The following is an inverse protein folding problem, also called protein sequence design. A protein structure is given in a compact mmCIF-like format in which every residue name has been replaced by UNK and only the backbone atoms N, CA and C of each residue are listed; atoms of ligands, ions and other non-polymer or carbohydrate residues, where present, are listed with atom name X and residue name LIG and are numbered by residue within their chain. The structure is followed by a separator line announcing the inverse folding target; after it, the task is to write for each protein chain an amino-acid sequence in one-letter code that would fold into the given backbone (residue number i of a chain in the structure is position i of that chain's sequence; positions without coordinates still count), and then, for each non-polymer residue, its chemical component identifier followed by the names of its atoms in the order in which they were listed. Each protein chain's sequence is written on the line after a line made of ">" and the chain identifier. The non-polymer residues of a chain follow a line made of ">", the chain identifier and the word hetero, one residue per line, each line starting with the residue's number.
data_IF_876250859959
#
_entry.id   IF_876250859959
#
_cell.length_a   1.000
_cell.length_b   1.000
_cell.length_c   1.000
_cell.angle_alpha   90.00
_cell.angle_beta   90.00
_cell.angle_gamma   90.00
#
_symmetry.space_group_name_H-M   'P 1'
#
loop_
_entity.id
_entity.type
_entity.pdbx_description
1 polymer ?
#
# COMPACT_ATOMS: atom_id res chain seq x y z
N UNK A 1 1.85 38.50 -12.05
CA UNK A 1 2.71 38.15 -11.47
C UNK A 1 3.20 38.83 -9.67
N UNK A 2 3.25 39.74 -9.44
CA UNK A 2 3.04 40.78 -8.75
C UNK A 2 2.87 40.31 -7.26
N UNK A 3 1.10 39.01 -7.49
CA UNK A 3 0.34 39.16 -6.25
C UNK A 3 0.90 37.67 -6.00
N UNK A 4 1.80 36.75 -6.51
CA UNK A 4 2.43 35.22 -5.76
C UNK A 4 1.12 34.45 -6.16
N UNK A 5 0.40 34.58 -7.86
CA UNK A 5 -0.71 33.54 -8.23
C UNK A 5 -0.55 33.17 -9.13
N UNK A 6 -1.19 32.28 -9.84
CA UNK A 6 -1.91 32.47 -11.18
C UNK A 6 -3.13 32.04 -11.32
N UNK A 7 -4.10 32.66 -12.56
CA UNK A 7 -5.41 32.49 -12.53
C UNK A 7 -5.99 32.35 -14.30
N UNK A 8 -6.74 31.15 -14.54
CA UNK A 8 -7.01 30.76 -15.51
C UNK A 8 -8.65 31.02 -15.76
N UNK A 9 -8.91 31.92 -17.06
CA UNK A 9 -10.40 31.65 -17.44
C UNK A 9 -11.44 30.64 -17.71
N UNK A 10 -12.35 30.66 -18.79
CA UNK A 10 -13.73 29.68 -18.57
C UNK A 10 -14.13 29.70 -17.41
N UNK A 11 -14.65 30.69 -16.79
CA UNK A 11 -15.30 31.12 -15.68
C UNK A 11 -16.63 30.92 -15.92
N UNK A 12 -17.15 30.86 -17.29
CA UNK A 12 -18.54 30.00 -17.96
C UNK A 12 -19.10 28.66 -17.31
N UNK A 13 -17.93 28.01 -17.12
CA UNK A 13 -18.15 26.62 -16.59
C UNK A 13 -18.29 26.32 -14.94
N UNK A 14 -17.93 27.40 -14.42
CA UNK A 14 -18.25 27.47 -12.87
C UNK A 14 -17.25 27.25 -11.72
N UNK A 15 -17.25 26.59 -10.92
CA UNK A 15 -16.40 26.11 -9.82
C UNK A 15 -15.56 24.50 -10.01
N UNK A 16 -16.98 24.14 -10.06
CA UNK A 16 -16.48 22.82 -10.57
C UNK A 16 -16.64 22.19 -12.53
N UNK A 17 -15.99 21.71 -12.35
CA UNK A 17 -16.12 20.79 -14.24
C UNK A 17 -16.65 19.38 -13.98
N UNK A 18 -17.20 19.25 -14.79
CA UNK A 18 -17.88 17.24 -14.99
C UNK A 18 -17.66 17.30 -16.41
N UNK A 19 -17.84 15.77 -16.58
CA UNK A 19 -17.72 15.10 -17.95
C UNK A 19 -18.66 15.44 -18.83
N UNK A 20 -19.83 15.63 -18.51
CA UNK A 20 -21.20 16.42 -19.07
C UNK A 20 -21.47 17.12 -19.48
N UNK A 21 -20.60 18.33 -19.33
CA UNK A 21 -20.09 19.61 -19.57
C UNK A 21 -20.22 19.92 -21.66
N UNK A 22 -20.30 20.57 -21.61
CA UNK A 22 -19.92 20.81 -23.32
C UNK A 22 -19.35 22.08 -23.24
N UNK A 23 -18.04 21.67 -23.52
CA UNK A 23 -16.41 22.67 -23.27
C UNK A 23 -16.31 22.89 -25.05
N UNK A 24 -15.45 24.09 -24.90
CA UNK A 24 -15.58 24.51 -25.94
C UNK A 24 -14.05 24.04 -26.60
N UNK A 25 -13.44 23.48 -27.09
CA UNK A 25 -11.99 23.13 -28.21
C UNK A 25 -11.06 23.42 -27.27
N UNK A 26 -10.37 21.92 -26.61
CA UNK A 26 -9.46 22.18 -25.78
C UNK A 26 -9.31 22.90 -24.16
N UNK A 27 -11.30 23.47 -23.86
CA UNK A 27 -11.60 23.81 -22.86
C UNK A 27 -10.91 22.86 -21.09
N UNK A 28 -11.67 21.58 -21.37
CA UNK A 28 -11.61 20.31 -20.91
C UNK A 28 -10.45 20.43 -20.48
N UNK A 29 -8.95 20.26 -21.64
CA UNK A 29 -7.75 19.86 -21.02
C UNK A 29 -7.26 20.56 -20.82
N UNK A 30 -7.30 21.85 -20.59
CA UNK A 30 -6.85 23.14 -19.97
C UNK A 30 -7.25 23.36 -18.20
N UNK A 31 -8.92 23.25 -18.12
CA UNK A 31 -9.13 22.88 -16.99
C UNK A 31 -8.62 21.99 -16.21
N UNK A 32 -8.80 21.12 -16.81
CA UNK A 32 -8.69 19.24 -16.00
C UNK A 32 -6.80 19.53 -15.40
N UNK A 33 -6.03 19.93 -16.50
CA UNK A 33 -4.80 20.43 -16.33
C UNK A 33 -4.55 21.25 -14.71
N UNK A 34 -5.03 21.99 -15.29
CA UNK A 34 -5.14 23.51 -13.82
C UNK A 34 -5.94 22.82 -12.83
N UNK A 35 -7.10 22.70 -12.89
CA UNK A 35 -7.86 21.58 -11.31
C UNK A 35 -7.53 20.28 -10.95
N UNK A 36 -7.09 19.76 -11.84
CA UNK A 36 -6.81 18.15 -11.29
C UNK A 36 -5.18 17.52 -11.45
N UNK A 37 -4.23 18.07 -12.31
CA UNK A 37 -3.05 17.38 -12.74
C UNK A 37 -2.39 18.52 -12.08
N UNK A 38 -2.24 19.76 -12.21
CA UNK A 38 -1.31 20.43 -11.16
C UNK A 38 -1.11 20.30 -9.57
N UNK A 39 -0.15 19.97 -9.04
CA UNK A 39 -0.05 20.05 -7.63
C UNK A 39 0.89 20.97 -6.71
N UNK A 40 0.77 21.35 -5.84
CA UNK A 40 1.81 21.78 -5.05
C UNK A 40 3.00 20.98 -5.17
N UNK A 41 3.99 22.53 -5.18
CA UNK A 41 5.25 21.43 -5.40
C UNK A 41 5.55 21.45 -6.89
N UNK A 42 4.62 21.71 -7.82
CA UNK A 42 5.27 21.28 -9.54
C UNK A 42 5.82 22.61 -9.32
N UNK A 43 6.72 23.31 -10.37
CA UNK A 43 7.29 23.56 -11.22
C UNK A 43 6.28 24.34 -12.27
N UNK A 44 6.45 25.33 -12.23
CA UNK A 44 5.57 26.45 -13.76
C UNK A 44 6.56 27.56 -14.01
N UNK A 45 6.39 27.07 -15.52
CA UNK A 45 7.30 28.18 -16.17
C UNK A 45 6.13 28.75 -16.99
N UNK A 46 6.36 30.24 -16.60
CA UNK A 46 5.42 31.51 -17.77
C UNK A 46 6.05 31.84 -18.91
N UNK A 47 5.92 31.52 -20.34
CA UNK A 47 5.99 32.30 -21.44
C UNK A 47 5.04 33.59 -21.85
N UNK A 48 6.05 34.28 -21.97
CA UNK A 48 5.53 35.34 -22.87
C UNK A 48 5.30 35.39 -24.54
N UNK A 49 6.43 34.54 -24.93
CA UNK A 49 5.93 34.25 -26.43
C UNK A 49 6.77 32.73 -26.64
N UNK A 50 6.19 32.40 -27.86
CA UNK A 50 6.20 30.96 -28.05
C UNK A 50 7.97 30.49 -28.34
N UNK A 51 9.01 31.61 -27.78
CA UNK A 51 10.31 31.11 -27.72
C UNK A 51 11.36 31.56 -26.29
N UNK A 52 10.62 32.01 -25.39
CA UNK A 52 11.46 32.64 -24.23
C UNK A 52 9.92 32.61 -23.05
N UNK A 53 10.53 31.70 -21.79
CA UNK A 53 10.14 32.07 -20.36
C UNK A 53 10.45 33.44 -19.39
N UNK A 54 9.04 34.37 -19.13
CA UNK A 54 9.65 35.20 -18.54
C UNK A 54 9.76 35.16 -16.78
N UNK A 55 9.19 33.71 -16.88
CA UNK A 55 9.17 33.43 -14.69
C UNK A 55 9.37 32.06 -14.60
N UNK A 56 9.76 31.86 -13.71
CA UNK A 56 9.62 30.21 -12.53
C UNK A 56 9.29 30.60 -11.62
N UNK A 57 8.21 29.59 -11.19
CA UNK A 57 7.86 29.43 -10.27
C UNK A 57 7.28 27.72 -9.35
N UNK A 58 6.78 28.52 -8.29
CA UNK A 58 6.35 26.95 -7.66
C UNK A 58 5.02 26.93 -7.06
N UNK A 59 4.30 26.34 -7.65
CA UNK A 59 3.09 26.22 -7.05
C UNK A 59 2.68 25.68 -5.52
N UNK A 60 2.03 26.02 -4.83
CA UNK A 60 1.66 26.33 -3.03
C UNK A 60 0.56 25.52 -2.69
N UNK A 61 -0.53 26.31 -3.46
CA UNK A 61 -1.44 26.07 -3.16
C UNK A 61 -2.30 25.15 -4.00
N UNK A 62 -3.87 24.76 -3.40
CA UNK A 62 -4.64 23.83 -4.21
C UNK A 62 -5.25 24.94 -5.06
N UNK A 63 -6.65 24.69 -6.40
CA UNK A 63 -7.21 25.51 -6.67
C UNK A 63 -8.34 26.06 -6.12
N UNK A 64 -8.66 27.61 -6.10
CA UNK A 64 -9.57 28.34 -5.37
C UNK A 64 -9.96 29.15 -6.57
N UNK A 65 -12.15 29.07 -5.89
CA UNK A 65 -12.42 29.55 -6.94
C UNK A 65 -13.01 31.22 -5.94
N UNK A 66 -12.67 32.03 -6.84
CA UNK A 66 -13.00 33.81 -6.37
C UNK A 66 -13.66 34.14 -7.01
N UNK A 67 -15.30 34.20 -6.41
CA UNK A 67 -16.27 34.77 -7.43
C UNK A 67 -16.53 35.80 -7.63
N UNK A 68 -15.57 36.73 -6.57
CA UNK A 68 -16.33 38.17 -6.41
C UNK A 68 -14.61 39.04 -8.26
N UNK A 69 -14.22 37.70 -8.42
CA UNK A 69 -13.25 38.53 -9.70
C UNK A 69 -14.13 38.82 -10.47
N UNK A 70 -14.27 39.97 -11.41
CA UNK A 70 -14.92 39.80 -13.14
C UNK A 70 -14.26 39.02 -14.01
N UNK A 71 -12.90 38.55 -13.57
CA UNK A 71 -12.57 37.69 -14.78
C UNK A 71 -11.56 36.69 -14.23
N UNK A 72 -11.05 35.45 -14.50
CA UNK A 72 -10.47 34.53 -14.21
C UNK A 72 -10.43 34.17 -12.79
N UNK A 73 -11.77 33.95 -12.79
CA UNK A 73 -12.06 33.29 -11.06
C UNK A 73 -11.35 32.32 -10.85
N UNK A 74 -10.48 31.38 -11.56
CA UNK A 74 -10.04 30.21 -10.78
C UNK A 74 -8.22 30.92 -10.66
N UNK A 75 -8.32 30.41 -9.47
CA UNK A 75 -6.48 30.85 -8.59
C UNK A 75 -5.82 30.04 -8.38
N UNK A 76 -4.20 29.64 -8.75
CA UNK A 76 -3.73 29.04 -7.54
C UNK A 76 -2.60 29.64 -7.16
N UNK A 77 -1.77 29.65 -5.75
CA UNK A 77 -0.83 30.59 -5.07
C UNK A 77 0.27 29.56 -6.08
N UNK A 78 1.26 30.67 -5.66
CA UNK A 78 2.72 30.64 -6.81
C UNK A 78 3.79 30.83 -6.08
N UNK A 79 5.06 30.61 -5.34
CA UNK A 79 5.85 31.23 -5.17
C UNK A 79 6.90 31.42 -6.20
N UNK A 80 7.05 33.03 -6.75
CA UNK A 80 7.51 32.82 -7.75
C UNK A 80 9.00 33.05 -7.52
N UNK A 81 10.36 32.40 -8.35
CA UNK A 81 11.65 32.35 -8.06
C UNK A 81 12.45 33.18 -8.83
N UNK A 82 11.90 33.30 -9.94
CA UNK A 82 12.64 34.12 -11.10
C UNK A 82 11.11 35.42 -11.70
N UNK A 83 11.07 36.09 -12.27
CA UNK A 83 10.15 37.02 -13.15
C UNK A 83 11.20 38.42 -13.64
N UNK A 84 10.65 38.37 -14.68
CA UNK A 84 11.29 39.31 -15.43
C UNK A 84 11.92 39.58 -16.22
N UNK A 85 12.61 38.15 -16.71
CA UNK A 85 13.69 37.49 -17.59
C UNK A 85 13.10 37.05 -18.82
N UNK A 86 13.94 36.53 -19.74
CA UNK A 86 13.54 36.40 -21.15
C UNK A 86 14.84 35.32 -21.24
N UNK A 87 14.21 34.38 -20.70
CA UNK A 87 14.75 32.86 -21.02
C UNK A 87 14.54 31.87 -22.38
N UNK A 88 15.30 32.25 -22.93
CA UNK A 88 15.26 31.03 -24.41
C UNK A 88 14.82 29.76 -24.28
N UNK A 89 13.90 28.60 -24.74
CA UNK A 89 13.47 27.93 -24.07
C UNK A 89 14.36 26.45 -24.48
N UNK A 90 15.51 26.99 -25.31
CA UNK A 90 16.64 25.72 -25.86
C UNK A 90 17.48 25.57 -23.89
N UNK A 91 17.12 26.54 -23.34
CA UNK A 91 18.24 26.52 -21.85
C UNK A 91 17.04 25.26 -21.35
N UNK A 92 16.15 25.03 -21.52
CA UNK A 92 15.03 24.17 -20.85
C UNK A 92 15.58 22.74 -21.65
N UNK A 93 16.10 22.99 -22.79
CA UNK A 93 16.37 21.58 -23.77
C UNK A 93 14.92 21.20 -24.59
N UNK A 94 14.39 22.48 -24.45
CA UNK A 94 12.75 22.40 -25.32
C UNK A 94 13.13 22.64 -27.25
N UNK A 95 13.04 21.58 -27.51
CA UNK A 95 13.70 21.65 -29.29
C UNK A 95 12.31 21.81 -30.02
N UNK A 96 11.13 22.18 -29.92
CA UNK A 96 9.86 22.95 -30.35
C UNK A 96 9.11 24.16 -29.84
N UNK A 97 8.96 25.38 -30.30
CA UNK A 97 8.30 26.04 -29.67
C UNK A 97 7.24 25.87 -28.72
N UNK A 98 6.71 27.02 -27.91
CA UNK A 98 5.61 26.59 -27.18
C UNK A 98 4.75 26.27 -28.05
N UNK A 99 3.48 25.93 -27.09
CA UNK A 99 2.15 26.25 -27.96
C UNK A 99 1.27 27.29 -27.39
N UNK A 100 0.30 27.52 -28.08
CA UNK A 100 -1.11 28.23 -27.92
C UNK A 100 -1.87 27.74 -26.75
N UNK A 101 -1.85 26.68 -26.16
CA UNK A 101 -2.32 26.28 -24.71
C UNK A 101 -2.27 26.65 -23.67
N UNK A 102 -2.96 27.10 -22.87
CA UNK A 102 -2.73 27.50 -21.56
C UNK A 102 -2.21 27.31 -20.66
N UNK A 103 -2.48 25.94 -20.59
CA UNK A 103 -1.85 25.09 -19.59
C UNK A 103 -1.28 23.63 -20.06
N UNK A 104 -0.06 23.32 -20.16
CA UNK A 104 0.29 21.79 -20.60
C UNK A 104 1.60 21.36 -19.62
N UNK A 105 1.45 20.19 -19.63
CA UNK A 105 3.17 19.41 -18.97
C UNK A 105 4.18 19.80 -20.34
N UNK A 106 5.38 20.53 -20.06
CA UNK A 106 6.61 20.43 -20.60
C UNK A 106 7.58 19.29 -20.66
N UNK A 107 8.31 18.70 -21.15
CA UNK A 107 9.12 17.89 -21.60
C UNK A 107 10.53 18.09 -21.18
N UNK A 108 10.79 18.68 -19.98
CA UNK A 108 11.46 19.31 -19.11
C UNK A 108 11.66 18.05 -17.98
N UNK A 109 13.06 18.11 -17.08
CA UNK A 109 13.89 18.21 -16.10
C UNK A 109 13.76 18.97 -14.84
N UNK A 110 13.45 18.21 -13.81
CA UNK A 110 13.68 19.21 -12.29
C UNK A 110 15.16 20.01 -12.25
N UNK A 111 15.73 19.18 -12.96
CA UNK A 111 17.88 19.14 -13.05
C UNK A 111 17.88 20.19 -13.67
N UNK A 112 17.19 20.29 -14.95
CA UNK A 112 17.64 21.69 -16.35
C UNK A 112 17.00 22.70 -16.17
N UNK A 113 15.60 23.03 -15.38
CA UNK A 113 15.11 23.69 -14.88
C UNK A 113 16.27 24.69 -13.24
N UNK A 114 16.68 23.91 -12.81
CA UNK A 114 17.21 24.22 -11.60
C UNK A 114 18.88 24.56 -12.17
N UNK A 115 19.65 24.19 -12.83
CA UNK A 115 20.55 24.72 -14.08
C UNK A 115 20.02 25.99 -14.21
N UNK A 116 19.09 26.23 -15.08
CA UNK A 116 18.34 27.58 -15.54
C UNK A 116 18.72 28.76 -14.63
N UNK A 117 17.72 28.02 -13.03
CA UNK A 117 17.78 29.29 -11.69
C UNK A 117 18.87 29.74 -11.58
N UNK A 118 20.15 28.83 -11.34
CA UNK A 118 21.43 29.26 -11.38
C UNK A 118 21.83 30.46 -11.93
N UNK A 119 21.77 29.52 -12.99
CA UNK A 119 22.79 30.37 -14.24
C UNK A 119 21.53 32.38 -14.34
N UNK A 120 20.84 31.84 -14.12
CA UNK A 120 20.11 33.31 -13.78
C UNK A 120 19.57 34.25 -12.57
N UNK A 121 20.78 33.87 -11.44
CA UNK A 121 21.26 34.44 -10.36
C UNK A 121 20.33 34.07 -8.93
N UNK A 122 19.28 33.10 -9.39
CA UNK A 122 19.00 32.63 -8.41
C UNK A 122 19.30 31.18 -7.59
N UNK A 123 20.26 31.90 -6.45
CA UNK A 123 20.97 31.28 -5.92
C UNK A 123 20.17 31.01 -4.38
N UNK A 124 19.12 30.59 -4.42
CA UNK A 124 18.32 30.68 -3.24
C UNK A 124 18.01 29.01 -3.21
N UNK A 125 18.39 28.00 -4.72
CA UNK A 125 17.86 26.53 -4.63
C UNK A 125 19.49 25.85 -4.91
N UNK A 126 19.99 25.98 -3.82
CA UNK A 126 21.37 25.09 -3.83
C UNK A 126 20.64 23.55 -4.29
N UNK A 127 20.75 22.58 -5.01
CA UNK A 127 20.44 21.61 -5.76
C UNK A 127 20.90 21.38 -4.01
N UNK A 128 19.95 21.00 -2.72
CA UNK A 128 20.50 20.44 -1.44
C UNK A 128 20.74 19.25 -2.34
N UNK A 129 22.20 19.28 -1.72
CA UNK A 129 22.84 17.64 -1.62
C UNK A 129 21.73 17.26 -0.40
N UNK A 130 20.45 17.09 -0.73
CA UNK A 130 19.08 16.13 0.11
C UNK A 130 20.26 15.65 0.73
N UNK A 131 19.77 15.51 1.93
CA UNK A 131 20.65 14.57 2.66
C UNK A 131 19.75 13.10 2.02
N UNK A 132 20.79 12.57 1.29
CA UNK A 132 20.22 11.14 1.05
C UNK A 132 20.01 10.29 1.55
N UNK A 133 19.08 10.79 2.51
CA UNK A 133 18.06 10.16 3.52
C UNK A 133 17.31 8.97 2.56
N UNK A 134 17.56 7.41 3.07
CA UNK A 134 17.08 6.15 2.83
C UNK A 134 16.00 5.83 1.98
N UNK A 135 15.26 5.69 1.33
CA UNK A 135 14.16 5.87 0.94
C UNK A 135 13.41 4.46 0.83
N UNK A 136 12.11 4.11 1.34
CA UNK A 136 11.53 2.98 1.04
C UNK A 136 10.45 2.69 0.76
N UNK A 137 10.64 1.70 -0.61
CA UNK A 137 9.32 1.32 -1.51
C UNK A 137 8.86 -0.17 -1.09
N UNK A 138 7.67 -0.02 -0.50
CA UNK A 138 7.21 -0.89 0.17
C UNK A 138 5.98 -1.32 -0.87
N UNK A 139 6.35 -3.11 -1.33
CA UNK A 139 5.34 -3.84 -2.06
C UNK A 139 4.98 -4.95 -1.03
N UNK A 140 3.37 -4.26 -0.81
CA UNK A 140 3.19 -5.51 0.07
C UNK A 140 2.26 -6.44 -0.89
N UNK A 141 2.25 -7.75 -0.17
CA UNK A 141 1.97 -9.34 -1.42
C UNK A 141 2.96 -9.69 -2.56
N UNK A 142 3.73 -9.31 -2.71
CA UNK A 142 4.67 -9.24 -3.68
C UNK A 142 4.93 -10.38 -4.73
N UNK A 143 4.19 -11.49 -3.67
CA UNK A 143 3.99 -13.08 -4.37
C UNK A 143 2.87 -13.09 -5.13
N UNK A 144 1.79 -12.57 -5.22
CA UNK A 144 0.34 -11.68 -5.49
C UNK A 144 0.73 -11.69 -7.16
N UNK A 145 1.30 -11.21 -7.56
CA UNK A 145 1.67 -11.02 -9.04
C UNK A 145 2.60 -11.73 -9.52
N UNK A 146 2.22 -11.92 -11.17
CA UNK A 146 3.66 -12.07 -11.41
C UNK A 146 5.29 -10.86 -11.61
N UNK A 147 5.56 -11.12 -11.03
CA UNK A 147 6.73 -10.15 -10.58
C UNK A 147 7.53 -9.70 -11.62
N UNK A 148 8.19 -10.67 -12.61
CA UNK A 148 8.80 -10.52 -13.12
C UNK A 148 8.27 -10.33 -14.64
N UNK A 149 6.77 -10.15 -14.76
CA UNK A 149 6.15 -9.71 -15.81
C UNK A 149 6.36 -7.58 -15.16
N UNK A 150 5.53 -7.57 -14.17
CA UNK A 150 5.47 -6.38 -14.03
C UNK A 150 6.83 -5.74 -13.66
N UNK A 151 7.77 -5.96 -13.15
CA UNK A 151 9.26 -5.40 -13.65
C UNK A 151 10.17 -5.49 -15.01
N UNK A 152 9.32 -6.55 -16.00
CA UNK A 152 10.35 -6.15 -16.77
C UNK A 152 11.97 -6.79 -16.71
N UNK A 153 12.42 -5.73 -17.92
CA UNK A 153 13.14 -5.11 -17.97
C UNK A 153 14.36 -4.33 -16.83
N UNK A 154 13.47 -3.82 -16.03
CA UNK A 154 13.44 -3.23 -15.01
C UNK A 154 13.98 -4.09 -13.56
N UNK A 155 13.74 -4.98 -13.46
CA UNK A 155 14.18 -6.07 -12.54
C UNK A 155 15.57 -6.08 -12.12
N UNK A 156 16.35 -5.54 -13.67
CA UNK A 156 18.39 -6.09 -13.74
C UNK A 156 18.67 -4.44 -12.75
N UNK A 157 17.93 -3.60 -12.87
CA UNK A 157 17.95 -2.21 -12.11
C UNK A 157 17.78 -2.22 -10.82
N UNK A 158 17.39 -3.25 -10.23
CA UNK A 158 17.13 -3.09 -8.45
C UNK A 158 18.95 -3.74 -8.22
N UNK A 159 19.58 -4.71 -9.03
CA UNK A 159 20.53 -5.07 -7.83
C UNK A 159 21.29 -3.82 -8.23
N UNK A 160 22.23 -3.75 -6.65
CA UNK A 160 22.96 -2.11 -6.06
C UNK A 160 23.93 -1.90 -7.16
N UNK A 161 24.82 -2.81 -7.70
CA UNK A 161 25.80 -2.63 -8.96
C UNK A 161 24.88 -1.68 -10.15
N UNK A 162 24.18 -2.05 -9.91
CA UNK A 162 23.35 -1.05 -11.81
C UNK A 162 22.65 0.35 -11.47
N UNK A 163 22.41 0.45 -9.70
CA UNK A 163 21.87 1.83 -9.28
C UNK A 163 22.39 2.52 -9.97
N UNK A 164 21.73 3.84 -9.89
CA UNK A 164 22.82 5.38 -10.81
C UNK A 164 23.55 5.40 -9.51
N UNK A 165 24.90 6.43 -10.16
CA UNK A 165 26.10 6.24 -9.66
C UNK A 165 27.26 5.36 -9.30
N UNK A 166 26.48 4.06 -9.25
CA UNK A 166 27.07 2.85 -9.03
C UNK A 166 28.22 2.69 -10.18
N UNK A 167 29.26 1.24 -9.87
CA UNK A 167 30.53 0.78 -10.94
C UNK A 167 30.05 0.60 -12.01
N UNK A 168 28.32 -0.20 -12.37
CA UNK A 168 27.73 -0.91 -13.40
C UNK A 168 26.46 -0.17 -13.49
N UNK A 169 26.68 1.15 -13.83
CA UNK A 169 25.05 1.68 -13.45
C UNK A 169 24.42 1.55 -14.78
N UNK A 170 23.26 1.39 -14.86
CA UNK A 170 22.42 0.53 -15.83
C UNK A 170 20.94 1.67 -15.77
N UNK A 171 20.64 1.97 -17.25
CA UNK A 171 19.04 2.94 -16.84
C UNK A 171 18.81 2.11 -18.25
N UNK A 172 17.09 1.97 -18.16
CA UNK A 172 16.31 1.76 -19.00
C UNK A 172 15.32 2.39 -19.51
N UNK A 173 14.74 2.14 -20.94
CA UNK A 173 13.69 3.57 -21.84
C UNK A 173 12.42 2.52 -20.59
N UNK A 174 11.53 3.67 -20.61
CA UNK A 174 10.21 3.06 -19.75
C UNK A 174 9.49 2.64 -21.50
N UNK A 175 8.61 1.22 -21.18
CA UNK A 175 8.22 1.08 -22.29
C UNK A 175 7.02 2.04 -23.02
N UNK A 176 6.32 2.86 -22.21
CA UNK A 176 5.06 4.18 -22.26
C UNK A 176 5.61 5.59 -22.22
N UNK A 177 5.76 5.85 -21.50
CA UNK A 177 6.58 7.47 -21.71
C UNK A 177 7.88 7.75 -22.53
N UNK A 178 8.36 6.54 -22.21
CA UNK A 178 9.75 6.42 -23.36
C UNK A 178 11.23 7.53 -22.59
N UNK A 179 10.82 7.51 -21.51
CA UNK A 179 11.71 8.19 -20.83
C UNK A 179 13.00 7.39 -19.90
N UNK A 180 14.06 7.89 -19.69
CA UNK A 180 15.51 6.96 -19.52
C UNK A 180 15.17 7.59 -18.09
N UNK A 181 15.03 5.74 -17.34
CA UNK A 181 14.77 5.34 -15.98
C UNK A 181 15.99 5.19 -15.36
N UNK A 182 16.42 4.79 -14.46
CA UNK A 182 17.16 4.18 -13.21
C UNK A 182 16.93 4.51 -11.69
N UNK A 183 17.23 3.57 -10.99
CA UNK A 183 16.79 3.36 -9.88
C UNK A 183 18.39 3.77 -8.47
N UNK A 184 18.17 5.25 -8.31
CA UNK A 184 18.35 5.08 -7.53
C UNK A 184 19.60 4.77 -6.18
N UNK A 185 20.79 4.89 -5.55
CA UNK A 185 21.38 4.24 -4.72
C UNK A 185 20.70 3.78 -3.21
N UNK A 186 20.17 4.91 -2.78
CA UNK A 186 19.15 5.42 -1.50
C UNK A 186 18.19 5.16 -1.40
N UNK A 187 17.06 4.53 -2.54
CA UNK A 187 15.89 3.47 -2.60
C UNK A 187 16.18 1.97 -2.09
N UNK A 188 15.20 1.53 -1.28
CA UNK A 188 15.36 0.12 -0.69
C UNK A 188 13.88 -0.18 -0.88
N UNK A 189 14.22 -1.25 -1.70
CA UNK A 189 12.91 -2.25 -1.92
C UNK A 189 12.29 -3.15 -0.47
N UNK A 190 11.01 -2.91 0.23
CA UNK A 190 10.72 -4.12 0.82
C UNK A 190 9.89 -4.92 0.41
N UNK A 191 9.52 -5.93 0.28
CA UNK A 191 8.65 -6.76 -0.35
C UNK A 191 8.21 -7.88 0.99
N UNK A 192 6.28 -8.20 1.24
CA UNK A 192 5.99 -8.44 2.12
C UNK A 192 5.38 -9.82 1.26
N UNK A 193 5.41 -11.01 2.24
CA UNK A 193 4.83 -12.45 1.47
C UNK A 193 4.23 -12.91 2.22
N UNK A 194 3.09 -13.71 1.90
CA UNK A 194 2.62 -14.77 2.92
C UNK A 194 2.70 -16.16 1.78
N UNK A 195 3.60 -16.84 2.55
CA UNK A 195 4.34 -18.39 2.28
C UNK A 195 2.99 -19.50 2.44
N UNK A 196 2.36 -19.23 3.35
CA UNK A 196 1.06 -20.30 3.69
C UNK A 196 0.25 -20.50 2.33
N UNK A 197 0.18 -19.69 1.46
CA UNK A 197 -0.99 -19.35 0.28
C UNK A 197 -0.24 -20.19 -0.59
N UNK A 198 -0.22 -21.13 -0.89
CA UNK A 198 0.12 -22.22 -1.90
C UNK A 198 -0.59 -22.27 -3.31
N UNK A 199 -1.37 -21.21 -3.27
CA UNK A 199 -2.42 -20.68 -4.23
C UNK A 199 -1.49 -19.83 -5.25
N UNK A 200 -0.46 -19.17 -4.80
CA UNK A 200 0.80 -18.14 -5.10
C UNK A 200 1.71 -19.04 -5.65
N UNK A 201 1.64 -17.82 -6.74
CA UNK A 201 3.38 -18.78 -7.81
C UNK A 201 4.66 -18.39 -6.65
N UNK A 202 5.77 -19.20 -6.58
CA UNK A 202 7.00 -19.34 -6.14
C UNK A 202 7.17 -18.22 -6.78
N UNK A 203 8.09 -17.14 -6.15
CA UNK A 203 8.92 -16.02 -6.69
C UNK A 203 10.02 -16.64 -7.74
N UNK A 204 9.94 -15.96 -8.61
CA UNK A 204 11.11 -16.59 -9.91
C UNK A 204 12.16 -16.61 -9.40
N UNK A 205 13.40 -17.25 -10.28
CA UNK A 205 14.64 -17.30 -9.54
C UNK A 205 15.35 -16.02 -10.14
N UNK A 206 14.86 -15.31 -10.35
CA UNK A 206 15.76 -14.37 -10.83
C UNK A 206 15.65 -13.23 -9.42
N UNK A 207 14.27 -12.76 -9.08
CA UNK A 207 14.08 -11.74 -8.03
C UNK A 207 14.94 -12.79 -6.92
N UNK A 208 14.77 -14.12 -6.55
CA UNK A 208 15.55 -14.81 -5.28
C UNK A 208 16.66 -14.10 -5.32
N UNK A 209 17.49 -13.97 -6.23
CA UNK A 209 18.92 -13.67 -6.19
C UNK A 209 19.34 -12.05 -5.66
N UNK A 210 17.68 -11.31 -5.71
CA UNK A 210 18.14 -10.03 -6.09
C UNK A 210 17.66 -9.64 -4.49
N UNK A 211 16.84 -10.25 -3.77
CA UNK A 211 15.88 -9.75 -2.10
C UNK A 211 17.05 -10.68 -1.03
N UNK A 212 17.07 -10.33 -0.33
CA UNK A 212 17.27 -10.64 0.95
C UNK A 212 16.28 -11.40 1.71
N UNK A 213 16.05 -12.40 2.06
CA UNK A 213 14.78 -12.92 2.95
C UNK A 213 15.22 -13.02 4.42
N UNK A 214 13.76 -12.89 4.84
CA UNK A 214 13.91 -12.65 6.64
C UNK A 214 12.59 -13.80 6.54
N UNK A 215 12.38 -14.23 7.32
CA UNK A 215 11.33 -14.87 7.62
C UNK A 215 10.97 -14.30 9.18
N UNK A 216 9.58 -14.36 9.19
CA UNK A 216 8.78 -13.54 10.61
C UNK A 216 7.87 -14.66 10.96
N UNK A 217 8.59 -15.57 11.93
CA UNK A 217 7.68 -16.33 12.53
C UNK A 217 6.91 -15.26 13.70
N UNK A 218 5.23 -16.27 14.12
CA UNK A 218 5.05 -15.80 15.17
C UNK A 218 5.79 -15.61 16.49
N UNK A 219 6.14 -14.46 16.96
CA UNK A 219 6.98 -14.56 18.30
C UNK A 219 5.76 -13.98 19.73
N UNK A 220 5.83 -15.42 20.11
CA UNK A 220 4.83 -15.41 21.37
C UNK A 220 5.04 -14.05 22.50
N UNK A 221 6.81 -13.79 22.55
CA UNK A 221 7.43 -12.87 23.55
C UNK A 221 6.61 -11.58 23.35
N UNK A 222 6.28 -11.07 22.08
CA UNK A 222 5.87 -10.10 22.36
C UNK A 222 4.67 -9.76 22.99
N UNK A 223 3.51 -11.14 23.40
CA UNK A 223 2.11 -11.11 24.35
C UNK A 223 2.44 -11.17 25.87
N UNK A 224 3.92 -11.02 25.96
CA UNK A 224 4.69 -11.62 27.59
C UNK A 224 3.85 -10.23 28.76
N UNK A 225 3.10 -10.24 29.61
CA UNK A 225 2.74 -9.68 30.51
C UNK A 225 1.78 -9.75 30.61
N UNK A 226 0.57 -9.85 28.79
CA UNK A 226 -0.89 -9.67 28.68
C UNK A 226 -1.36 -11.40 29.23
N UNK A 227 -1.97 -10.66 30.52
CA UNK A 227 -3.25 -11.68 31.19
C UNK A 227 -4.34 -11.26 30.82
N UNK A 228 -5.26 -12.31 30.61
CA UNK A 228 -7.11 -12.71 30.75
C UNK A 228 -7.28 -13.53 31.92
N UNK A 229 -7.57 -13.04 32.90
CA UNK A 229 -8.13 -13.82 34.41
C UNK A 229 -7.18 -14.61 34.74
N UNK A 230 -5.87 -14.59 34.87
CA UNK A 230 -4.79 -15.13 35.40
C UNK A 230 -4.35 -16.23 34.15
N UNK A 231 -4.99 -16.29 33.00
CA UNK A 231 -4.54 -16.96 31.25
C UNK A 231 -3.24 -16.63 30.51
N UNK A 232 -2.19 -16.63 30.90
CA UNK A 232 -0.72 -15.95 29.79
C UNK A 232 -1.47 -16.30 28.57
N UNK A 233 -1.60 -15.31 27.70
CA UNK A 233 -1.82 -15.00 26.30
C UNK A 233 -0.92 -15.15 25.23
N UNK A 234 0.26 -15.30 25.79
CA UNK A 234 1.87 -16.23 25.13
C UNK A 234 1.45 -17.10 25.30
N UNK A 235 2.00 -17.86 26.25
CA UNK A 235 1.47 -19.51 26.84
C UNK A 235 0.53 -19.95 25.97
N UNK A 236 -0.45 -19.77 26.17
CA UNK A 236 -2.15 -20.02 24.81
C UNK A 236 -1.05 -19.62 23.72
N UNK A 237 -0.98 -18.86 23.04
CA UNK A 237 -0.36 -18.79 21.58
C UNK A 237 0.70 -20.02 21.15
N UNK A 238 1.44 -20.06 21.93
CA UNK A 238 2.49 -20.92 22.10
C UNK A 238 1.76 -22.37 22.16
N UNK A 239 0.99 -22.50 23.09
CA UNK A 239 0.40 -24.00 22.94
C UNK A 239 -0.36 -24.37 21.48
N UNK A 240 -0.95 -23.50 20.69
CA UNK A 240 -1.89 -23.26 20.20
C UNK A 240 -0.85 -23.81 18.48
N UNK A 241 0.00 -23.02 19.06
CA UNK A 241 0.64 -23.00 17.42
C UNK A 241 1.98 -24.40 17.52
N UNK A 242 2.41 -24.76 18.66
CA UNK A 242 2.95 -26.49 18.78
C UNK A 242 2.25 -27.46 18.62
N UNK A 243 1.12 -27.10 18.57
CA UNK A 243 -0.52 -28.26 17.81
C UNK A 243 -0.43 -28.23 16.55
N UNK A 244 -0.78 -26.64 16.09
CA UNK A 244 -0.93 -26.52 15.23
C UNK A 244 0.51 -27.46 14.03
N UNK A 245 1.23 -26.68 14.62
CA UNK A 245 2.61 -27.37 14.21
C UNK A 245 3.19 -28.70 13.77
N UNK A 246 2.48 -29.82 14.96
CA UNK A 246 2.53 -31.25 14.91
C UNK A 246 1.31 -31.67 13.82
N UNK A 247 -0.02 -31.03 13.75
CA UNK A 247 -1.01 -31.43 12.84
C UNK A 247 -1.26 -31.04 11.70
N UNK A 248 -0.53 -30.17 11.14
CA UNK A 248 -0.22 -29.53 9.80
C UNK A 248 1.26 -28.96 9.31
N UNK A 249 1.51 -28.01 9.64
CA UNK A 249 2.95 -27.60 9.63
C UNK A 249 3.34 -26.18 10.32
N UNK A 250 4.53 -25.78 9.95
CA UNK A 250 5.17 -24.61 10.60
C UNK A 250 5.05 -23.36 9.60
N UNK A 251 4.42 -23.51 9.01
CA UNK A 251 3.83 -21.59 7.71
C UNK A 251 2.88 -21.67 8.72
N UNK A 252 1.97 -22.16 8.89
CA UNK A 252 0.02 -22.19 9.35
C UNK A 252 -0.56 -21.91 10.83
N UNK A 253 1.04 -21.11 11.30
CA UNK A 253 1.04 -20.72 13.01
C UNK A 253 0.22 -20.05 13.17
N UNK A 254 -0.38 -19.69 14.05
CA UNK A 254 -1.57 -18.24 14.42
C UNK A 254 -0.36 -16.80 14.66
N UNK A 255 -0.57 -16.03 13.91
CA UNK A 255 0.13 -14.67 14.48
C UNK A 255 -0.14 -14.13 15.28
N UNK A 256 0.33 -13.59 16.47
CA UNK A 256 0.81 -12.82 17.72
C UNK A 256 -0.35 -11.29 17.28
N UNK A 257 -0.54 -10.92 16.15
CA UNK A 257 -1.00 -9.36 15.88
C UNK A 257 -2.21 -10.12 16.19
N UNK A 258 -2.81 -11.10 16.21
CA UNK A 258 -4.72 -11.72 16.50
C UNK A 258 -4.93 -11.54 17.88
N UNK A 259 -3.86 -11.10 19.21
CA UNK A 259 -4.12 -11.43 20.25
C UNK A 259 -3.52 -10.14 20.97
N UNK A 260 -2.90 -9.12 20.23
CA UNK A 260 -2.23 -7.31 20.59
C UNK A 260 -3.52 -6.71 20.80
N UNK A 261 -4.98 -6.67 20.58
CA UNK A 261 -5.85 -5.60 21.10
C UNK A 261 -6.06 -6.55 22.52
N UNK A 262 -5.77 -7.05 23.19
CA UNK A 262 -5.43 -7.76 24.67
C UNK A 262 -5.25 -7.00 25.46
N UNK A 263 -3.54 -5.99 24.90
CA UNK A 263 -2.94 -5.44 25.65
C UNK A 263 -3.58 -3.81 26.08
N UNK A 264 -4.63 -3.53 24.99
CA UNK A 264 -5.50 -2.68 25.83
C UNK A 264 -6.92 -2.68 26.52
N UNK A 265 -7.33 -3.81 26.18
CA UNK A 265 -8.51 -4.31 26.86
C UNK A 265 -8.06 -6.51 26.77
N UNK A 266 -7.57 -6.36 28.08
CA UNK A 266 -7.92 -7.53 28.70
C UNK A 266 -8.83 -8.50 29.17
N UNK A 267 -9.58 -8.68 28.79
CA UNK A 267 -10.60 -9.03 29.43
C UNK A 267 -11.45 -10.34 28.41
N UNK A 268 -12.15 -11.11 29.11
CA UNK A 268 -12.40 -12.84 28.49
C UNK A 268 -13.63 -12.60 27.26
N UNK A 269 -14.23 -11.49 27.25
CA UNK A 269 -15.05 -10.95 26.15
C UNK A 269 -13.93 -10.50 24.89
N UNK A 270 -13.24 -10.26 24.86
CA UNK A 270 -12.06 -10.01 23.78
C UNK A 270 -11.28 -11.14 23.64
N UNK A 271 -11.17 -11.99 24.26
CA UNK A 271 -10.33 -12.89 24.07
C UNK A 271 -11.31 -14.08 23.28
N UNK A 272 -12.54 -14.37 23.87
CA UNK A 272 -13.68 -15.02 23.63
C UNK A 272 -13.99 -14.29 21.66
N UNK A 273 -14.44 -13.22 21.39
CA UNK A 273 -14.38 -12.75 20.24
C UNK A 273 -13.23 -12.54 19.25
N UNK A 274 -11.84 -12.79 19.89
CA UNK A 274 -10.89 -13.04 18.82
C UNK A 274 -10.83 -14.29 18.45
N UNK A 275 -11.03 -15.59 19.82
CA UNK A 275 -10.94 -17.24 18.89
C UNK A 275 -12.68 -17.05 18.44
N UNK A 276 -13.76 -16.65 18.35
CA UNK A 276 -15.03 -16.58 17.73
C UNK A 276 -14.27 -16.16 16.46
N UNK A 277 -13.98 -15.11 16.25
CA UNK A 277 -14.24 -14.17 15.10
C UNK A 277 -12.66 -14.27 13.97
N UNK A 278 -11.90 -14.61 14.53
CA UNK A 278 -10.63 -15.07 14.01
C UNK A 278 -10.00 -16.65 14.02
N UNK A 279 -9.61 -16.94 14.97
CA UNK A 279 -9.21 -18.02 15.33
C UNK A 279 -9.55 -19.73 15.20
N UNK A 280 -10.87 -19.66 15.10
CA UNK A 280 -11.56 -20.44 14.70
C UNK A 280 -12.09 -20.42 13.38
N UNK A 281 -12.10 -19.72 12.55
CA UNK A 281 -12.56 -20.03 11.10
C UNK A 281 -11.19 -19.88 10.32
N UNK A 282 -10.29 -19.06 10.78
CA UNK A 282 -8.62 -19.59 10.60
C UNK A 282 -8.35 -21.20 10.42
N UNK A 283 -8.54 -21.85 11.54
CA UNK A 283 -8.60 -23.29 11.81
C UNK A 283 -9.39 -23.65 11.11
N UNK A 284 -10.58 -23.46 10.40
CA UNK A 284 -11.55 -24.00 9.39
C UNK A 284 -11.00 -24.20 7.99
N UNK A 285 -10.24 -23.16 7.58
CA UNK A 285 -9.66 -22.62 7.05
C UNK A 285 -8.35 -23.64 5.87
N UNK A 286 -7.47 -24.11 7.43
CA UNK A 286 -6.39 -24.49 7.70
C UNK A 286 -6.39 -26.16 7.82
N UNK A 287 -7.51 -26.69 8.18
CA UNK A 287 -7.41 -28.01 8.34
C UNK A 287 -8.90 -28.28 7.53
N UNK A 288 -9.41 -27.80 6.66
CA UNK A 288 -9.97 -27.91 5.31
C UNK A 288 -11.50 -28.47 6.15
N UNK A 289 -12.11 -27.66 6.80
CA UNK A 289 -13.27 -28.56 7.96
C UNK A 289 -12.83 -29.76 8.75
N UNK A 290 -11.77 -29.98 8.93
CA UNK A 290 -11.41 -31.40 9.71
C UNK A 290 -12.12 -31.18 11.25
N UNK A 291 -12.65 -31.42 11.54
CA UNK A 291 -13.04 -30.98 13.06
C UNK A 291 -12.12 -31.33 14.09
N UNK A 292 -12.20 -32.76 13.66
CA UNK A 292 -10.88 -33.85 14.70
C UNK A 292 -9.93 -33.15 15.14
N UNK A 293 -9.10 -32.42 14.49
CA UNK A 293 -8.36 -31.63 14.43
C UNK A 293 -8.27 -30.67 14.81
N UNK A 294 -9.11 -30.04 14.46
CA UNK A 294 -9.60 -28.27 15.03
C UNK A 294 -9.95 -28.72 16.91
N UNK A 295 -10.90 -29.67 16.75
CA UNK A 295 -11.10 -30.15 18.60
C UNK A 295 -9.60 -30.60 18.78
N UNK A 296 -8.66 -31.10 18.51
CA UNK A 296 -7.48 -31.34 19.23
C UNK A 296 -6.62 -30.02 18.82
N UNK A 297 -6.37 -29.52 18.58
CA UNK A 297 -5.91 -27.73 18.70
C UNK A 297 -6.20 -27.05 19.73
N UNK A 298 -7.48 -26.97 19.60
CA UNK A 298 -8.33 -26.28 20.39
C UNK A 298 -8.14 -27.10 21.81
N UNK A 299 -7.92 -28.47 22.18
CA UNK A 299 -8.20 -29.15 23.37
C UNK A 299 -9.16 -29.55 23.67
N UNK A 300 -9.82 -29.45 23.08
CA UNK A 300 -11.70 -30.20 23.71
C UNK A 300 -11.94 -31.46 23.90
N UNK A 301 -11.06 -32.10 22.99
CA UNK A 301 -11.14 -33.36 23.50
C UNK A 301 -10.37 -33.77 25.36
N UNK A 302 -10.00 -32.91 25.43
CA UNK A 302 -9.54 -32.87 27.29
C UNK A 302 -11.01 -32.24 28.54
N UNK A 303 -11.57 -31.95 27.91
CA UNK A 303 -12.78 -30.96 28.32
C UNK A 303 -14.03 -32.07 28.51
N UNK A 304 -14.68 -31.04 29.58
CA UNK A 304 -15.98 -31.92 29.82
C UNK A 304 -17.38 -31.24 28.63
N UNK A 305 -17.85 -31.91 27.71
CA UNK A 305 -18.76 -31.31 26.97
C UNK A 305 -19.06 -29.70 26.62
N UNK A 306 -19.51 -29.59 28.33
CA UNK A 306 -19.66 -27.93 28.53
C UNK A 306 -18.77 -26.73 27.90
N UNK A 307 -17.80 -27.46 28.23
CA UNK A 307 -16.12 -26.51 28.41
C UNK A 307 -15.76 -26.50 26.66
N UNK A 308 -16.40 -27.46 26.00
CA UNK A 308 -15.93 -27.82 24.81
C UNK A 308 -16.39 -26.50 23.56
N UNK A 309 -15.47 -26.14 22.79
CA UNK A 309 -15.99 -25.01 22.18
C UNK A 309 -16.53 -25.49 20.52
N UNK A 310 -16.64 -27.43 20.50
CA UNK A 310 -17.38 -27.71 19.47
C UNK A 310 -17.68 -28.75 20.21
N UNK A 311 -19.13 -28.90 20.12
CA UNK A 311 -20.09 -29.98 20.46
C UNK A 311 -20.06 -30.88 19.30
N UNK A 312 -19.85 -31.93 19.73
CA UNK A 312 -20.18 -33.27 18.42
C UNK A 312 -22.12 -33.62 18.88
N UNK A 313 -22.82 -32.98 17.43
CA UNK A 313 -24.33 -34.17 17.66
C UNK A 313 -23.93 -35.12 16.48
N UNK A 314 -24.82 -36.36 17.16
CA UNK A 314 -25.15 -37.29 16.26
C UNK A 314 -26.08 -37.15 16.05
N UNK A 315 -26.51 -37.35 14.65
CA UNK A 315 -28.02 -37.29 14.41
C UNK A 315 -28.55 -38.58 14.10
N UNK A 316 -30.13 -38.81 14.33
CA UNK A 316 -30.91 -39.68 14.39
C UNK A 316 -31.12 -40.06 13.00
N UNK A 317 -30.47 -41.24 12.43
CA UNK A 317 -30.46 -41.23 11.01
C UNK A 317 -32.26 -41.86 10.22
N UNK A 318 -32.58 -42.44 11.78
CA UNK A 318 -33.89 -43.58 11.18
C UNK A 318 -34.94 -42.09 11.35
N UNK A 319 -35.01 -40.90 11.76
CA UNK A 319 -35.28 -39.86 12.24
C UNK A 319 -35.85 -39.33 10.85
N UNK A 320 -34.20 -38.81 10.64
CA UNK A 320 -33.88 -37.75 9.31
C UNK A 320 -33.76 -38.83 7.95
N UNK A 321 -33.87 -39.76 7.57
CA UNK A 321 -33.60 -40.67 6.56
C UNK A 321 -35.14 -41.41 6.29
N UNK A 322 -35.32 -41.95 7.50
CA UNK A 322 -36.29 -43.27 7.55
C UNK A 322 -35.87 -44.76 7.64
N UNK A 323 -34.48 -44.93 7.32
CA UNK A 323 -33.74 -45.69 7.32
C UNK A 323 -32.13 -45.73 8.33
N UNK A 324 -31.80 -46.55 8.08
CA UNK A 324 -30.41 -47.02 8.44
C UNK A 324 -29.34 -47.24 7.59
N UNK A 325 -28.93 -46.19 7.41
CA UNK A 325 -27.67 -46.01 5.64
C UNK A 325 -26.26 -47.85 5.96
N UNK A 326 -26.16 -47.92 5.34
CA UNK A 326 -25.34 -49.21 5.55
C UNK A 326 -23.95 -48.82 5.76
N UNK A 327 -23.80 -47.14 5.49
CA UNK A 327 -22.73 -46.26 5.15
C UNK A 327 -22.10 -45.87 6.83
N UNK A 328 -21.22 -45.63 7.01
CA UNK A 328 -19.93 -45.06 8.30
C UNK A 328 -21.11 -43.27 7.69
N UNK A 329 -21.14 -42.70 9.06
CA UNK A 329 -21.84 -41.13 8.79
C UNK A 329 -21.15 -40.44 9.71
N UNK A 330 -20.53 -39.43 8.96
CA UNK A 330 -19.74 -38.45 9.68
C UNK A 330 -20.40 -37.53 10.85
N UNK A 331 -19.93 -36.92 12.39
CA UNK A 331 -20.30 -36.55 13.04
C UNK A 331 -20.29 -34.79 12.78
N UNK A 332 -21.70 -34.47 13.42
CA UNK A 332 -21.91 -32.84 13.02
C UNK A 332 -21.36 -32.16 14.37
N UNK A 333 -20.44 -31.06 13.93
CA UNK A 333 -19.99 -30.33 14.86
C UNK A 333 -20.87 -29.20 14.76
N UNK A 334 -21.26 -28.78 16.11
CA UNK A 334 -21.67 -27.26 16.36
C UNK A 334 -20.68 -26.58 17.26
N UNK A 335 -20.84 -25.29 17.00
CA UNK A 335 -19.87 -24.24 17.82
C UNK A 335 -20.72 -23.82 18.82
N UNK A 336 -20.17 -23.72 20.34
CA UNK A 336 -20.77 -23.89 21.55
C UNK A 336 -20.15 -22.45 21.89
N UNK A 337 -21.08 -21.45 22.07
CA UNK A 337 -21.32 -20.16 22.02
C UNK A 337 -20.79 -19.53 23.50
N UNK A 338 -21.17 -20.54 24.51
CA UNK A 338 -20.82 -20.09 25.73
C UNK A 338 -19.25 -20.18 26.15
N UNK A 339 -19.08 -21.23 25.44
CA UNK A 339 -17.42 -21.47 25.79
C UNK A 339 -16.58 -20.40 25.29
N UNK A 340 -16.77 -19.50 24.41
CA UNK A 340 -15.78 -18.35 24.28
C UNK A 340 -15.89 -17.26 24.99
N UNK A 341 -16.44 -17.73 26.21
CA UNK A 341 -16.64 -16.61 27.38
C UNK A 341 -16.46 -17.09 28.51
N UNK A 342 -15.98 -18.07 28.28
CA UNK A 342 -15.62 -18.83 30.07
C UNK A 342 -14.35 -19.05 30.05
N UNK A 343 -13.43 -18.57 31.12
CA UNK A 343 -12.17 -18.29 31.53
C UNK A 343 -11.80 -19.76 31.51
N UNK A 344 -12.26 -20.73 32.06
CA UNK A 344 -11.77 -22.12 32.31
C UNK A 344 -11.26 -22.96 31.06
N UNK A 345 -12.23 -22.46 30.48
CA UNK A 345 -11.84 -23.39 28.83
C UNK A 345 -11.02 -23.10 28.45
N UNK A 346 -9.78 -21.70 28.67
CA UNK A 346 -8.58 -21.24 28.03
C UNK A 346 -7.82 -21.74 28.80
N UNK A 347 -7.82 -21.90 30.39
CA UNK A 347 -7.04 -22.29 31.13
C UNK A 347 -6.65 -23.82 31.03
N UNK A 348 -7.40 -23.96 30.28
CA UNK A 348 -7.49 -26.12 30.06
C UNK A 348 -6.63 -26.18 28.71
N UNK A 349 -6.53 -25.22 28.10
CA UNK A 349 -5.79 -25.13 26.59
C UNK A 349 -4.36 -25.36 26.52
#
# INVERSE_FOLDING_TARGET
>A
MKRGCIRIGWDEYGESITDDMDYYVGGKTVLNAFLSRMQPGDIILSCYTAHSIDAIGVVTGEPEWHPEFDHYKRLRTVKWLVQGKNIGITEFRLEKSLTLSTVYRLNTTVATVIDVLNKNGFSGVSSAKGTKGPYVFIIDEINRGNISKIFGELITLIEPSKRLGQSEELQAKLPYSHEVFGIPDNVYLLGTMNTADRSIALLDTALRRRFSFVEMMPDSSVLDGIEVEGISISGLLTTLNRRIEVLFDREHTLGHAFFTPLRQSPSIQTLGEIFRDKVIPLLQEYFYDDYEKICLVLGDRKRPEQQQFFKVETADLQSLFGVEPEFEVNPTYRLNPAAFFDAEVYRNL
#
